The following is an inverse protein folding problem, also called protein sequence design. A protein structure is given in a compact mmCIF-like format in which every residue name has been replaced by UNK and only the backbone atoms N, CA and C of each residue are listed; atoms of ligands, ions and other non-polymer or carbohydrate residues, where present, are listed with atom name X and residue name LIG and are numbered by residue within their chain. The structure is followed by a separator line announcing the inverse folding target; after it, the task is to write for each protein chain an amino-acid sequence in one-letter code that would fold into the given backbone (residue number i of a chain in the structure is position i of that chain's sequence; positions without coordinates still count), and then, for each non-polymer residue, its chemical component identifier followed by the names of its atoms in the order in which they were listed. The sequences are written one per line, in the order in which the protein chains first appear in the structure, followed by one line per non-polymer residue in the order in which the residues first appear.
data_IF_463935330009
#
_entry.id   IF_463935330009
#
_cell.length_a   1.000
_cell.length_b   1.000
_cell.length_c   1.000
_cell.angle_alpha   90.00
_cell.angle_beta   90.00
_cell.angle_gamma   90.00
#
_symmetry.space_group_name_H-M   'P 1'
#
loop_
_entity.id
_entity.type
_entity.pdbx_description
1 polymer ?
#
# COMPACT_ATOMS: atom_id res chain seq x y z
N UNK A 1 6.92 -12.14 -9.05
CA UNK A 1 6.82 -11.27 -8.17
C UNK A 1 7.88 -9.91 -8.19
N UNK A 2 7.04 -8.65 -8.31
CA UNK A 2 8.49 -7.83 -8.42
C UNK A 2 8.83 -6.48 -7.48
N UNK A 3 8.01 -7.49 -6.05
CA UNK A 3 8.40 -7.11 -4.59
C UNK A 3 8.12 -8.25 -3.53
N UNK A 4 8.70 -8.42 -2.57
CA UNK A 4 8.64 -8.70 -1.58
C UNK A 4 6.82 -8.59 -0.98
N UNK A 5 6.25 -9.85 -0.26
CA UNK A 5 4.83 -10.02 0.17
C UNK A 5 3.72 -9.52 -0.73
N UNK A 6 3.58 -9.61 -1.72
CA UNK A 6 2.95 -8.84 -2.92
C UNK A 6 1.25 -8.27 -2.07
N UNK A 7 0.75 -7.08 -2.73
CA UNK A 7 -0.65 -6.66 -2.58
C UNK A 7 -1.34 -7.47 -3.12
N UNK A 8 -2.50 -8.45 -2.75
CA UNK A 8 -3.27 -9.24 -3.74
C UNK A 8 -4.38 -8.57 -4.09
N UNK A 9 -4.87 -8.59 -4.98
CA UNK A 9 -6.18 -8.00 -5.82
C UNK A 9 -7.28 -9.44 -6.52
N UNK A 10 -8.07 -10.25 -5.64
CA UNK A 10 -8.50 -11.31 -6.38
C UNK A 10 -7.82 -12.17 -6.30
N UNK A 11 -6.89 -12.76 -5.35
CA UNK A 11 -6.11 -13.65 -5.15
C UNK A 11 -4.51 -13.59 -5.95
N UNK A 12 -4.69 -12.52 -6.96
CA UNK A 12 -3.66 -11.97 -7.75
C UNK A 12 -2.32 -11.36 -7.52
N UNK A 13 -1.44 -11.27 -7.56
CA UNK A 13 -0.87 -10.28 -7.34
C UNK A 13 -0.47 -8.67 -8.14
N UNK A 14 -0.87 -7.31 -7.33
CA UNK A 14 -1.20 -6.30 -8.20
C UNK A 14 0.31 -6.12 -8.31
N UNK A 15 0.43 -5.43 -9.39
CA UNK A 15 1.64 -4.67 -9.93
C UNK A 15 1.48 -3.21 -10.58
N UNK A 16 2.52 -2.97 -10.92
CA UNK A 16 2.58 -1.09 -11.25
C UNK A 16 1.81 -0.91 -12.49
N UNK A 17 1.42 -1.86 -13.68
CA UNK A 17 0.63 -2.05 -14.99
C UNK A 17 -0.83 -1.98 -14.23
N UNK A 18 -0.95 -3.11 -12.94
CA UNK A 18 -2.34 -2.83 -12.83
C UNK A 18 -3.29 -1.59 -12.15
N UNK A 19 -2.36 -0.17 -12.16
CA UNK A 19 -3.03 0.86 -11.64
C UNK A 19 -3.44 1.52 -12.36
N UNK A 20 -3.33 1.58 -13.96
CA UNK A 20 -4.10 2.38 -14.91
C UNK A 20 -4.43 3.56 -14.64
N UNK A 21 -5.75 3.84 -14.39
CA UNK A 21 -6.80 5.28 -13.58
C UNK A 21 -6.84 5.44 -12.68
N UNK A 22 -6.77 4.28 -11.60
CA UNK A 22 -6.82 4.47 -10.19
C UNK A 22 -5.63 5.32 -9.28
N UNK A 23 -6.53 5.99 -8.59
CA UNK A 23 -5.69 6.70 -7.97
C UNK A 23 -5.55 6.60 -6.40
N UNK A 24 -5.86 5.61 -5.60
CA UNK A 24 -5.37 4.62 -4.46
C UNK A 24 -6.69 3.36 -4.09
N UNK A 25 -5.96 2.91 -3.34
CA UNK A 25 -7.09 1.21 -3.16
C UNK A 25 -7.28 1.29 -1.43
N UNK A 26 -8.55 0.96 -0.93
CA UNK A 26 -8.75 0.56 0.40
C UNK A 26 -8.33 -0.92 0.56
N UNK A 27 -7.77 -0.76 1.72
CA UNK A 27 -6.43 -2.54 2.12
C UNK A 27 -7.12 -2.98 3.24
N UNK A 28 -6.88 -4.20 3.43
CA UNK A 28 -6.83 -5.21 4.64
C UNK A 28 -5.23 -6.11 4.88
N UNK A 29 -5.15 -5.19 6.33
CA UNK A 29 -4.00 -6.22 6.39
C UNK A 29 -4.89 -7.65 7.69
N UNK A 30 -3.73 -8.07 7.41
CA UNK A 30 -4.45 -9.86 8.29
C UNK A 30 -3.00 -10.65 8.85
N UNK A 31 -3.11 -10.33 10.17
CA UNK A 31 -1.98 -10.75 10.93
C UNK A 31 -2.51 -12.39 11.52
N UNK A 32 -1.66 -12.95 10.38
CA UNK A 32 -1.77 -14.78 10.37
C UNK A 32 -1.59 -15.21 11.32
N UNK A 33 -0.69 -15.01 12.94
CA UNK A 33 -0.42 -15.24 13.97
C UNK A 33 -1.84 -15.37 14.60
N UNK A 34 -2.45 -14.56 14.52
CA UNK A 34 -3.61 -14.38 15.76
C UNK A 34 -5.00 -13.44 15.31
N UNK A 35 -5.55 -13.33 13.44
CA UNK A 35 -6.33 -13.21 13.22
C UNK A 35 -6.87 -11.90 13.08
N UNK A 36 -6.14 -10.72 13.67
CA UNK A 36 -5.77 -9.35 13.74
C UNK A 36 -6.07 -8.71 12.08
N UNK A 37 -7.36 -8.06 12.29
CA UNK A 37 -7.18 -7.35 11.09
C UNK A 37 -6.65 -5.87 11.46
N UNK A 38 -6.64 -4.96 10.01
CA UNK A 38 -6.56 -3.70 10.05
C UNK A 38 -6.82 -3.18 8.73
N UNK A 39 -7.74 -2.59 8.61
CA UNK A 39 -8.24 -1.51 7.06
C UNK A 39 -7.83 -0.64 7.38
N UNK A 40 -7.33 0.17 6.37
CA UNK A 40 -6.38 1.30 5.91
C UNK A 40 -6.88 1.50 4.32
N UNK A 41 -5.88 2.37 3.83
CA UNK A 41 -6.31 3.40 2.62
C UNK A 41 -4.78 4.00 1.88
N UNK A 42 -4.39 3.79 0.43
CA UNK A 42 -3.21 4.26 0.68
C UNK A 42 -3.43 4.76 -1.13
N UNK A 43 -2.36 5.49 -1.64
CA UNK A 43 -2.57 6.36 -2.71
C UNK A 43 -1.60 5.78 -3.65
N UNK A 44 -1.39 5.29 -4.89
CA UNK A 44 -0.61 4.59 -5.85
C UNK A 44 0.22 6.38 -5.60
N UNK A 45 0.04 7.27 -6.15
CA UNK A 45 1.02 8.40 -6.35
C UNK A 45 1.58 9.15 -5.53
N UNK A 46 1.93 10.45 -5.17
CA UNK A 46 2.53 11.23 -4.77
C UNK A 46 3.09 12.30 -5.25
N UNK A 47 2.57 13.40 -4.81
CA UNK A 47 2.47 15.31 -5.32
C UNK A 47 3.75 15.69 -4.32
N UNK A 48 5.10 15.49 -4.80
CA UNK A 48 6.25 15.83 -3.89
C UNK A 48 6.68 17.28 -4.64
N UNK A 49 7.18 18.40 -3.97
CA UNK A 49 8.18 19.26 -4.70
C UNK A 49 9.20 19.13 -4.28
N UNK A 50 10.42 18.74 -5.35
CA UNK A 50 11.53 18.74 -5.33
C UNK A 50 12.33 20.02 -5.23
N UNK A 51 13.46 19.86 -4.30
CA UNK A 51 14.44 20.92 -3.83
C UNK A 51 14.75 21.77 -4.73
N UNK A 52 14.13 22.87 -5.10
CA UNK A 52 14.65 24.30 -5.67
C UNK A 52 13.69 24.23 -7.20
N UNK A 53 12.59 23.66 -7.19
CA UNK A 53 11.66 23.46 -7.95
C UNK A 53 10.33 24.36 -7.60
N UNK A 54 9.66 25.04 -8.30
CA UNK A 54 8.62 25.67 -8.07
C UNK A 54 6.92 25.09 -8.39
N UNK A 55 6.99 23.89 -8.96
CA UNK A 55 5.82 23.01 -9.21
C UNK A 55 5.59 21.64 -8.50
N UNK A 56 4.77 20.61 -8.24
CA UNK A 56 5.06 19.85 -7.51
C UNK A 56 5.16 19.14 -8.75
N UNK A 57 5.78 17.74 -8.64
CA UNK A 57 5.74 16.66 -9.53
C UNK A 57 5.19 15.51 -8.73
N UNK A 58 4.40 15.17 -9.89
CA UNK A 58 3.39 13.21 -9.52
C UNK A 58 4.63 12.65 -9.86
N UNK A 59 4.60 11.50 -9.19
CA UNK A 59 5.42 10.12 -8.86
C UNK A 59 4.46 9.14 -8.73
N UNK A 60 5.07 7.80 -8.74
CA UNK A 60 4.60 6.86 -7.76
C UNK A 60 4.32 7.02 -6.23
N UNK A 61 4.73 5.87 -5.64
CA UNK A 61 4.37 6.60 -4.35
C UNK A 61 5.11 5.01 -3.74
N UNK A 62 5.37 4.26 -2.36
CA UNK A 62 6.23 3.60 -2.00
C UNK A 62 4.75 2.57 -1.68
N UNK A 63 3.59 2.72 -2.36
CA UNK A 63 2.61 1.29 -2.15
C UNK A 63 3.14 0.30 -1.73
N UNK A 64 3.90 -0.23 -2.68
CA UNK A 64 4.69 -1.79 -2.53
C UNK A 64 5.82 -2.11 -1.23
N UNK A 65 5.98 -0.97 -0.71
CA UNK A 65 6.75 -1.89 0.10
C UNK A 65 5.64 -0.81 1.55
N UNK A 66 4.63 -0.31 1.42
CA UNK A 66 3.66 0.13 2.46
C UNK A 66 2.90 -0.77 2.99
N UNK A 67 2.50 -0.94 4.57
CA UNK A 67 1.69 -1.73 5.32
C UNK A 67 0.53 -0.71 6.25
N UNK A 68 1.06 0.53 6.79
CA UNK A 68 0.47 1.17 7.47
C UNK A 68 0.85 2.49 7.83
N UNK A 69 0.06 3.80 7.78
CA UNK A 69 0.10 4.47 8.35
C UNK A 69 -0.25 4.45 10.01
N UNK A 70 -0.21 3.72 10.85
CA UNK A 70 -0.16 3.54 12.04
C UNK A 70 0.60 3.07 12.65
N UNK A 71 1.38 3.61 13.77
CA UNK A 71 2.56 3.04 14.47
C UNK A 71 2.55 1.93 15.17
N UNK A 72 1.59 1.86 15.54
CA UNK A 72 1.04 0.22 16.25
C UNK A 72 1.51 -0.94 14.76
N UNK A 73 1.07 -0.66 13.97
CA UNK A 73 1.08 -2.03 13.05
C UNK A 73 2.45 -1.88 12.23
N UNK A 74 3.30 -0.35 12.21
CA UNK A 74 4.22 -0.30 11.55
C UNK A 74 5.45 -1.26 12.46
N UNK A 75 5.40 -1.40 13.80
CA UNK A 75 6.38 -1.77 14.80
C UNK A 75 5.89 -3.11 15.18
N UNK A 76 4.79 -3.80 14.56
CA UNK A 76 4.36 -5.04 14.67
C UNK A 76 4.87 -5.36 13.46
N UNK A 77 4.81 -5.09 11.84
CA UNK A 77 5.57 -5.30 10.77
C UNK A 77 7.13 -5.38 10.90
N UNK A 78 7.62 -4.60 11.83
CA UNK A 78 9.25 -4.40 12.01
C UNK A 78 9.57 -5.25 13.16
N UNK A 79 8.75 -5.63 14.34
CA UNK A 79 9.50 -6.65 15.11
C UNK A 79 9.25 -8.48 14.51
N UNK A 80 7.90 -8.32 14.19
CA UNK A 80 7.81 -9.78 13.47
C UNK A 80 8.25 -10.07 12.14
N UNK A 81 8.45 -9.38 10.97
CA UNK A 81 8.71 -9.52 9.52
C UNK A 81 7.19 -9.05 9.36
N UNK A 82 7.64 -8.96 7.49
CA UNK A 82 6.61 -8.68 6.53
C UNK A 82 5.86 -10.24 6.80
N UNK A 83 6.20 -10.90 6.27
CA UNK A 83 5.58 -12.30 5.76
C UNK A 83 4.65 -13.07 7.26
N UNK A 84 4.68 -12.63 8.11
CA UNK A 84 3.19 -12.83 8.97
C UNK A 84 2.05 -12.15 8.81
N UNK A 85 1.64 -11.11 7.96
CA UNK A 85 1.32 -10.37 7.45
C UNK A 85 0.41 -10.60 6.42
N UNK A 86 -1.00 -10.46 5.94
CA UNK A 86 -1.39 -11.05 4.35
C UNK A 86 -1.71 -9.42 3.96
N UNK A 87 -1.67 -9.49 2.77
CA UNK A 87 -1.55 -8.24 2.10
C UNK A 87 -3.07 -8.50 0.99
N UNK A 88 -3.98 -7.38 1.52
CA UNK A 88 -5.31 -7.56 0.13
C UNK A 88 -5.73 -6.23 -0.02
N UNK A 89 -6.05 -5.82 -1.29
CA UNK A 89 -6.54 -5.18 -1.75
C UNK A 89 -8.25 -5.29 -1.96
N UNK A 90 -8.93 -4.37 -1.21
CA UNK A 90 -10.27 -4.42 -1.08
C UNK A 90 -11.26 -3.62 -1.76
N UNK A 91 -10.36 -2.70 -2.54
CA UNK A 91 -11.44 -1.88 -3.85
C UNK A 91 -10.08 -1.07 -4.37
N UNK A 92 -10.62 -0.77 -5.86
CA UNK A 92 -9.19 0.36 -6.17
C UNK A 92 -10.63 1.98 -6.58
N UNK A 93 -10.07 2.94 -6.40
CA UNK A 93 -10.95 4.20 -6.45
C UNK A 93 -9.94 5.18 -7.63
N UNK A 94 -10.89 5.60 -8.69
CA UNK A 94 -10.63 6.78 -9.43
C UNK A 94 -10.35 7.65 -8.94
N UNK A 95 -10.97 8.08 -7.83
CA UNK A 95 -10.88 9.36 -7.47
C UNK A 95 -10.09 9.62 -6.00
N UNK A 96 -10.14 11.10 -5.85
CA UNK A 96 -9.18 11.20 -4.08
C UNK A 96 -10.74 11.72 -3.68
N UNK A 97 -10.72 11.08 -2.50
CA UNK A 97 -12.07 11.30 -1.46
C UNK A 97 -11.94 12.81 -1.00
#
# INVERSE_FOLDING_TARGET
MSYENPWLYNDVAFESEDIEDYFGFCYLLTDLENGKMYIGRKYFYQNRKKKGQRKRVRSESDWKTYYSSSKKVQHLVQEFGSARFKREILGLWKKKG
#
